data_IF_148109774753
#
_entry.id   IF_148109774753
#
_cell.length_a   1.000
_cell.length_b   1.000
_cell.length_c   1.000
_cell.angle_alpha   90.00
_cell.angle_beta   90.00
_cell.angle_gamma   90.00
#
_symmetry.space_group_name_H-M   'P 1'
#
loop_
_entity.id
_entity.type
_entity.pdbx_description
1 polymer ?
#
# COMPACT_ATOMS: atom_id res chain seq x y z
N UNK A 1 -63.33 -21.84 -40.77
CA UNK A 1 -63.25 -21.57 -39.49
C UNK A 1 -61.42 -21.72 -39.06
N UNK A 2 -60.92 -20.45 -39.23
CA UNK A 2 -59.30 -20.39 -39.09
C UNK A 2 -58.89 -18.98 -39.31
N UNK A 3 -59.67 -18.01 -38.61
CA UNK A 3 -58.80 -16.57 -38.93
C UNK A 3 -58.80 -15.94 -37.26
N UNK A 4 -59.93 -16.44 -36.37
CA UNK A 4 -59.98 -15.73 -35.44
C UNK A 4 -58.68 -15.79 -34.18
N UNK A 5 -57.68 -16.77 -34.44
CA UNK A 5 -56.64 -17.27 -33.35
C UNK A 5 -55.23 -16.87 -33.87
N UNK A 6 -54.84 -15.54 -34.51
CA UNK A 6 -53.75 -15.49 -34.79
C UNK A 6 -53.18 -13.42 -34.10
N UNK A 7 -54.95 -12.80 -33.80
CA UNK A 7 -54.74 -11.91 -33.37
C UNK A 7 -54.27 -11.52 -31.52
N UNK A 8 -55.00 -12.85 -31.21
CA UNK A 8 -54.39 -13.15 -29.79
C UNK A 8 -52.96 -13.60 -29.33
N UNK A 9 -52.32 -14.19 -29.97
CA UNK A 9 -50.53 -14.97 -29.93
C UNK A 9 -50.18 -13.44 -30.18
N UNK A 10 -50.50 -12.54 -30.98
CA UNK A 10 -50.03 -11.34 -31.11
C UNK A 10 -49.62 -10.24 -30.60
N UNK A 11 -51.29 -10.31 -29.84
CA UNK A 11 -51.17 -9.45 -28.66
C UNK A 11 -50.21 -9.86 -27.26
N UNK A 12 -50.25 -11.02 -26.78
CA UNK A 12 -49.19 -11.60 -25.93
C UNK A 12 -47.91 -11.76 -26.52
N UNK A 13 -47.37 -11.89 -27.45
CA UNK A 13 -46.21 -11.56 -27.95
C UNK A 13 -45.73 -10.15 -27.86
N UNK A 14 -46.34 -9.25 -27.64
CA UNK A 14 -46.48 -7.82 -28.00
C UNK A 14 -46.03 -7.47 -26.55
N UNK A 15 -47.13 -7.72 -25.39
CA UNK A 15 -47.19 -7.90 -23.87
C UNK A 15 -45.53 -8.41 -23.41
N UNK A 16 -45.40 -9.32 -24.03
CA UNK A 16 -43.86 -10.51 -23.05
C UNK A 16 -42.64 -9.30 -23.43
N UNK A 17 -42.54 -9.18 -25.01
CA UNK A 17 -41.80 -7.91 -25.40
C UNK A 17 -41.62 -6.73 -24.52
N UNK A 18 -43.05 -5.40 -24.49
CA UNK A 18 -42.96 -4.76 -23.57
C UNK A 18 -42.55 -4.75 -22.44
N UNK A 19 -42.97 -5.83 -21.81
CA UNK A 19 -41.80 -6.66 -20.14
C UNK A 19 -40.75 -6.56 -19.81
N UNK A 20 -40.56 -7.21 -21.29
CA UNK A 20 -38.39 -7.51 -21.08
C UNK A 20 -38.32 -6.49 -20.84
N UNK A 21 -38.24 -5.27 -22.06
CA UNK A 21 -38.19 -4.07 -22.45
C UNK A 21 -37.94 -3.28 -20.87
N UNK A 22 -39.17 -2.95 -20.71
CA UNK A 22 -39.44 -2.25 -19.16
C UNK A 22 -38.45 -3.06 -18.20
N UNK A 23 -38.52 -4.31 -18.01
CA UNK A 23 -37.42 -4.81 -17.05
C UNK A 23 -36.27 -4.61 -17.26
N UNK A 24 -35.34 -4.74 -18.55
CA UNK A 24 -34.10 -4.67 -19.22
C UNK A 24 -33.77 -2.57 -18.80
N UNK A 25 -34.87 -2.16 -19.23
CA UNK A 25 -34.35 -0.38 -18.89
C UNK A 25 -34.75 -0.37 -17.61
N UNK A 26 -34.89 -1.28 -16.63
CA UNK A 26 -35.40 -1.20 -14.86
C UNK A 26 -33.93 -1.42 -14.07
N UNK A 27 -33.45 -2.24 -15.27
CA UNK A 27 -32.26 -2.84 -14.60
C UNK A 27 -31.22 -2.61 -15.31
N UNK A 28 -30.87 -1.21 -16.64
CA UNK A 28 -30.13 -0.87 -16.68
C UNK A 28 -30.22 0.53 -15.83
N UNK A 29 -31.40 1.04 -15.45
CA UNK A 29 -31.19 2.33 -14.38
C UNK A 29 -31.11 1.83 -12.57
N UNK A 30 -31.09 0.87 -12.56
CA UNK A 30 -30.75 -0.15 -11.06
C UNK A 30 -29.15 -0.21 -10.95
N UNK A 31 -28.64 -0.66 -11.99
CA UNK A 31 -27.12 -0.88 -12.07
C UNK A 31 -26.17 0.38 -12.96
N UNK A 32 -26.87 1.43 -13.88
CA UNK A 32 -25.98 2.00 -14.45
C UNK A 32 -25.21 3.59 -13.38
N UNK A 33 -24.40 3.59 -12.82
CA UNK A 33 -24.67 4.83 -12.27
C UNK A 33 -23.15 4.71 -11.17
N UNK A 34 -22.51 3.97 -11.19
CA UNK A 34 -20.87 3.83 -10.38
C UNK A 34 -20.23 5.22 -10.91
N UNK A 35 -20.69 6.20 -10.32
CA UNK A 35 -19.66 7.46 -10.84
C UNK A 35 -18.32 7.06 -10.26
N UNK A 36 -17.58 6.85 -10.90
CA UNK A 36 -16.38 6.72 -10.53
C UNK A 36 -15.84 8.11 -10.09
N UNK A 37 -15.59 8.02 -8.21
CA UNK A 37 -15.30 9.14 -7.86
C UNK A 37 -13.28 9.22 -8.37
N UNK A 38 -13.18 10.61 -8.53
CA UNK A 38 -11.76 11.12 -8.73
C UNK A 38 -11.13 10.04 -8.47
N UNK A 39 -9.94 9.62 -8.58
CA UNK A 39 -8.69 8.52 -8.24
C UNK A 39 -7.60 9.26 -7.04
N UNK A 40 -7.25 9.01 -6.35
CA UNK A 40 -6.37 9.84 -5.36
C UNK A 40 -5.55 10.21 -6.55
N UNK A 41 -5.18 11.42 -6.34
CA UNK A 41 -3.93 12.25 -7.09
C UNK A 41 -2.73 11.54 -6.18
N UNK A 42 -2.00 11.42 -7.35
CA UNK A 42 -0.56 10.96 -7.16
C UNK A 42 -0.01 11.29 -5.63
N UNK A 43 0.39 10.44 -4.84
CA UNK A 43 1.32 11.09 -3.53
C UNK A 43 1.67 12.45 -4.11
N UNK A 44 1.52 14.05 -3.55
CA UNK A 44 2.29 15.11 -4.17
C UNK A 44 3.60 14.65 -3.76
N UNK A 45 4.38 15.37 -4.61
CA UNK A 45 5.95 15.54 -4.36
C UNK A 45 6.03 16.09 -2.82
N UNK A 46 7.19 15.97 -2.36
CA UNK A 46 7.60 17.22 -1.33
C UNK A 46 7.46 18.29 -1.91
N UNK A 47 6.99 18.95 -0.98
CA UNK A 47 7.30 20.99 -1.18
C UNK A 47 8.67 21.26 -0.84
N UNK A 48 8.75 22.22 -1.27
CA UNK A 48 10.29 22.65 -1.43
C UNK A 48 10.95 23.10 0.13
N UNK A 49 9.98 23.26 0.84
CA UNK A 49 10.09 23.24 2.24
C UNK A 49 10.35 21.92 3.21
N UNK A 50 9.30 21.18 2.83
CA UNK A 50 9.46 20.08 3.07
C UNK A 50 10.88 19.01 2.98
N UNK A 51 11.01 19.63 1.59
CA UNK A 51 12.79 18.80 1.00
C UNK A 51 13.73 19.28 1.78
N UNK A 52 13.49 20.92 2.49
CA UNK A 52 14.80 21.63 3.03
C UNK A 52 14.51 20.94 4.53
N UNK A 53 13.70 20.57 5.61
CA UNK A 53 13.12 19.75 6.52
C UNK A 53 13.97 18.34 6.93
N UNK A 54 13.57 17.92 5.67
CA UNK A 54 14.01 16.42 5.48
C UNK A 54 15.58 16.91 5.71
N UNK A 55 16.33 17.36 4.06
CA UNK A 55 17.85 17.56 4.53
C UNK A 55 18.38 17.66 5.69
N UNK A 56 17.39 18.56 6.61
CA UNK A 56 18.27 18.74 7.98
C UNK A 56 17.73 17.79 9.19
N UNK A 57 17.13 16.65 8.61
CA UNK A 57 16.40 15.55 9.71
C UNK A 57 17.93 14.69 9.48
N UNK A 58 18.38 14.47 7.83
CA UNK A 58 19.59 13.68 7.32
C UNK A 58 20.51 14.02 8.05
N UNK A 59 20.66 15.38 8.40
CA UNK A 59 22.19 15.54 8.66
C UNK A 59 21.81 15.26 10.44
N UNK A 60 20.84 15.30 10.60
CA UNK A 60 20.93 14.75 12.43
C UNK A 60 20.96 12.96 12.58
N UNK A 61 20.75 12.11 11.28
CA UNK A 61 21.15 10.77 11.23
C UNK A 61 22.49 10.80 12.48
N UNK A 62 22.82 9.84 12.70
CA UNK A 62 23.93 9.13 13.17
C UNK A 62 24.88 8.39 11.53
N UNK A 63 25.86 8.32 11.94
CA UNK A 63 26.51 7.92 10.49
C UNK A 63 27.26 6.85 10.97
N UNK A 64 27.06 5.68 10.51
CA UNK A 64 28.26 4.51 10.75
C UNK A 64 27.92 2.83 10.01
N UNK A 65 29.04 2.36 10.24
CA UNK A 65 29.09 1.41 9.12
C UNK A 65 27.91 0.43 9.97
N UNK A 66 27.82 -0.78 9.26
CA UNK A 66 26.21 -1.28 9.46
C UNK A 66 27.11 -2.72 10.10
N UNK A 67 25.92 -3.28 11.54
CA UNK A 67 26.43 -4.25 12.35
C UNK A 67 26.29 -5.40 11.27
N UNK A 68 27.14 -6.55 11.87
CA UNK A 68 27.00 -7.59 11.22
C UNK A 68 25.41 -8.19 11.12
N UNK A 69 24.71 -8.76 10.36
CA UNK A 69 22.99 -9.37 10.18
C UNK A 69 22.70 -10.68 10.88
N UNK A 70 23.97 -11.12 11.89
CA UNK A 70 24.33 -12.01 12.32
C UNK A 70 23.00 -12.15 14.13
N UNK A 71 21.89 -13.31 13.79
CA UNK A 71 20.85 -12.94 14.73
C UNK A 71 19.56 -12.34 14.28
N UNK A 72 19.89 -11.96 13.25
CA UNK A 72 18.42 -11.47 12.92
C UNK A 72 17.52 -12.37 12.42
N UNK A 73 16.44 -12.64 13.03
CA UNK A 73 15.06 -13.12 12.65
C UNK A 73 13.67 -12.25 12.80
N UNK A 74 13.53 -12.23 11.90
CA UNK A 74 12.09 -11.41 11.39
C UNK A 74 11.33 -11.51 12.90
N UNK A 75 10.76 -12.61 13.66
CA UNK A 75 10.03 -12.73 14.61
C UNK A 75 10.65 -12.31 16.26
N UNK A 76 11.61 -11.27 15.60
CA UNK A 76 11.83 -10.56 17.01
C UNK A 76 11.44 -9.14 16.85
N UNK A 77 10.97 -9.05 15.41
CA UNK A 77 10.17 -7.52 15.93
C UNK A 77 8.45 -8.39 15.85
N UNK A 78 8.24 -8.93 16.65
CA UNK A 78 6.99 -10.07 16.77
C UNK A 78 5.97 -10.47 15.84
N UNK A 79 5.29 -10.78 15.88
CA UNK A 79 3.88 -11.44 15.09
C UNK A 79 3.51 -10.33 13.64
N UNK A 80 3.64 -10.80 12.30
CA UNK A 80 4.00 -10.38 11.31
C UNK A 80 2.18 -9.50 11.17
N UNK A 81 1.62 -8.45 11.04
CA UNK A 81 1.14 -7.48 11.00
C UNK A 81 -0.10 -7.36 12.31
N UNK A 82 0.41 -7.63 13.55
CA UNK A 82 0.02 -7.31 14.45
C UNK A 82 -1.33 -6.23 14.80
N UNK A 83 -1.99 -6.26 15.59
CA UNK A 83 -2.44 -4.71 16.17
C UNK A 83 -2.08 -4.34 17.22
N UNK A 84 -1.85 -5.30 18.09
CA UNK A 84 -1.17 -5.38 19.33
C UNK A 84 0.17 -3.98 19.38
N UNK A 85 -0.09 -2.90 18.74
CA UNK A 85 0.84 -1.93 18.63
C UNK A 85 0.68 -0.78 19.32
N UNK A 86 1.38 0.64 19.40
CA UNK A 86 1.04 1.61 19.99
C UNK A 86 1.18 2.69 18.93
N UNK A 87 1.79 2.63 17.57
CA UNK A 87 1.50 3.31 16.59
C UNK A 87 0.48 3.67 16.24
N UNK A 88 -0.11 4.69 14.76
CA UNK A 88 -1.15 4.82 14.20
C UNK A 88 -1.53 3.24 13.47
N UNK A 89 -2.77 3.65 13.81
CA UNK A 89 -3.58 2.18 13.33
C UNK A 89 -3.49 0.58 14.32
N UNK A 90 -2.59 0.87 15.46
CA UNK A 90 -2.81 -0.20 16.22
C UNK A 90 -3.86 0.31 17.12
N UNK A 91 -4.34 -1.49 17.62
CA UNK A 91 -5.64 -1.24 18.57
C UNK A 91 -6.77 -0.69 18.16
N UNK A 92 -7.03 -0.81 16.63
CA UNK A 92 -8.32 -0.73 15.93
C UNK A 92 -9.57 -1.71 15.70
N UNK A 93 -9.03 -2.90 15.93
CA UNK A 93 -9.55 -4.58 15.57
C UNK A 93 -8.92 -4.79 14.39
N UNK A 94 -8.38 -4.49 13.75
CA UNK A 94 -7.58 -4.84 12.25
C UNK A 94 -6.24 -5.33 12.44
N UNK A 95 -5.69 -5.85 11.89
CA UNK A 95 -4.40 -6.75 11.15
C UNK A 95 -3.78 -5.21 10.34
N UNK A 96 -2.34 -4.98 11.07
CA UNK A 96 -1.53 -4.00 10.17
C UNK A 96 -1.69 -4.04 8.48
N UNK A 97 -1.94 -5.55 8.42
CA UNK A 97 -1.81 -5.08 6.59
C UNK A 97 -3.02 -4.68 6.07
N UNK A 98 -4.44 -4.89 6.78
CA UNK A 98 -5.70 -4.54 6.44
C UNK A 98 -5.41 -3.32 6.37
N UNK A 99 -5.36 -2.41 7.59
CA UNK A 99 -4.90 -0.91 7.66
C UNK A 99 -3.98 -0.26 6.20
N UNK A 100 -2.98 -1.29 5.79
CA UNK A 100 -2.38 -0.11 5.22
C UNK A 100 -3.18 -1.14 3.93
N UNK A 101 -3.59 -2.28 3.12
CA UNK A 101 -4.49 -2.07 2.33
C UNK A 101 -5.76 -1.29 2.22
N UNK A 102 -6.41 -0.61 3.07
CA UNK A 102 -7.62 0.29 3.49
C UNK A 102 -6.78 1.64 3.13
N UNK A 103 -5.96 1.80 3.23
CA UNK A 103 -5.04 3.36 3.33
C UNK A 103 -4.61 3.55 1.74
N UNK A 104 -4.42 2.17 0.98
CA UNK A 104 -3.18 3.05 -0.11
C UNK A 104 -3.95 2.22 -1.22
N UNK A 105 -5.14 1.60 -1.15
CA UNK A 105 -5.47 0.80 -2.24
C UNK A 105 -7.12 2.08 -2.70
N UNK A 106 -7.86 1.80 -3.61
CA UNK A 106 -8.87 2.81 -3.90
C UNK A 106 -10.14 1.61 -4.25
N UNK A 107 -10.84 2.38 -4.75
CA UNK A 107 -12.46 1.05 -5.04
C UNK A 107 -12.28 -0.04 -4.48
N UNK A 108 -12.27 -0.08 -3.36
CA UNK A 108 -12.31 -1.07 -2.15
C UNK A 108 -13.40 -1.68 -1.84
N UNK A 109 -13.05 -3.55 -2.31
CA UNK A 109 -14.34 -3.93 -1.62
C UNK A 109 -13.78 -4.43 -0.18
N UNK A 110 -14.44 -4.27 0.76
CA UNK A 110 -14.44 -5.10 2.09
C UNK A 110 -15.18 -6.10 1.70
N UNK A 111 -14.92 -7.34 2.92
CA UNK A 111 -15.62 -8.71 3.44
C UNK A 111 -16.98 -8.36 4.09
N UNK A 112 -17.70 -9.00 4.13
CA UNK A 112 -18.96 -8.60 5.16
C UNK A 112 -19.18 -8.37 6.55
N UNK A 113 -19.72 -7.72 7.12
CA UNK A 113 -19.61 -7.38 8.31
C UNK A 113 -19.53 -7.80 9.51
N UNK A 114 -19.13 -9.53 9.36
CA UNK A 114 -18.68 -10.06 10.39
C UNK A 114 -16.57 -10.32 10.06
N UNK A 115 -16.03 -9.43 9.27
CA UNK A 115 -14.82 -9.20 8.95
C UNK A 115 -14.31 -7.85 8.47
N UNK A 116 -14.91 -6.92 9.02
CA UNK A 116 -15.27 -5.50 8.75
C UNK A 116 -13.49 -4.36 8.25
N UNK A 117 -12.46 -5.45 8.61
CA UNK A 117 -11.27 -4.83 8.52
C UNK A 117 -10.49 -5.68 7.18
N UNK A 118 -11.08 -7.12 6.53
CA UNK A 118 -10.84 -7.09 6.03
C UNK A 118 -11.06 -6.78 4.38
N UNK A 119 -10.05 -6.54 4.03
CA UNK A 119 -10.08 -5.90 2.12
C UNK A 119 -9.82 -7.53 0.96
N UNK A 120 -10.80 -7.66 0.33
CA UNK A 120 -11.13 -8.73 -0.62
C UNK A 120 -10.56 -8.07 -2.02
N UNK A 121 -11.29 -6.94 -2.28
CA UNK A 121 -10.44 -6.02 -3.69
C UNK A 121 -9.94 -4.70 -3.94
N UNK A 122 -9.30 -4.22 -4.35
CA UNK A 122 -9.22 -2.88 -5.09
C UNK A 122 -8.09 -2.87 -5.70
N UNK A 123 -7.77 -1.59 -5.76
CA UNK A 123 -7.01 -0.70 -7.26
C UNK A 123 -5.78 -0.73 -6.67
N UNK A 124 -4.42 -0.72 -6.77
CA UNK A 124 -3.50 -0.25 -6.36
C UNK A 124 -2.80 0.83 -7.10
N UNK A 125 -2.47 2.10 -7.09
CA UNK A 125 -1.47 3.12 -8.00
C UNK A 125 0.39 2.77 -7.49
N UNK A 126 0.57 1.70 -8.22
CA UNK A 126 1.66 1.20 -7.48
C UNK A 126 2.90 2.35 -7.47
N UNK A 127 3.36 2.77 -6.14
CA UNK A 127 3.98 3.89 -5.89
C UNK A 127 5.78 3.74 -6.75
N UNK A 128 5.89 2.53 -6.58
CA UNK A 128 7.30 1.91 -7.18
C UNK A 128 7.17 1.83 -8.45
N UNK A 129 6.65 1.26 -9.47
CA UNK A 129 6.73 0.88 -10.54
C UNK A 129 5.75 2.11 -11.15
N UNK A 130 4.60 2.89 -11.02
CA UNK A 130 4.04 3.72 -11.34
C UNK A 130 2.88 2.83 -12.27
N UNK A 131 2.99 1.72 -11.71
CA UNK A 131 1.77 0.48 -12.78
C UNK A 131 0.26 0.65 -11.87
N UNK A 132 -0.70 0.68 -12.78
CA UNK A 132 -2.34 0.30 -11.68
C UNK A 132 -2.16 -1.29 -11.46
N UNK A 133 -2.29 -1.94 -10.50
CA UNK A 133 -2.08 -2.95 -10.27
C UNK A 133 -3.92 -3.66 -9.50
N UNK A 134 -4.36 -4.50 -10.29
CA UNK A 134 -5.76 -5.12 -9.36
C UNK A 134 -5.52 -6.12 -8.26
N UNK A 135 -5.56 -6.01 -7.48
CA UNK A 135 -5.70 -6.92 -5.88
C UNK A 135 -6.84 -7.34 -5.96
N UNK A 136 -7.05 -8.59 -5.50
CA UNK A 136 -7.97 -9.52 -5.33
C UNK A 136 -7.52 -10.56 -4.11
N UNK A 137 -8.05 -10.42 -3.18
CA UNK A 137 -7.44 -11.67 -2.10
C UNK A 137 -7.71 -13.04 -2.63
N UNK A 138 -6.78 -13.52 -2.67
CA UNK A 138 -6.48 -14.69 -2.78
C UNK A 138 -5.17 -15.08 -3.87
N UNK A 139 -5.07 -16.59 -4.19
CA UNK A 139 -3.65 -17.03 -4.97
C UNK A 139 -3.58 -16.67 -5.62
N UNK A 140 -4.12 -16.15 -6.51
CA UNK A 140 -4.04 -15.51 -8.13
C UNK A 140 -2.88 -13.87 -8.04
N UNK A 141 -3.44 -13.28 -7.23
CA UNK A 141 -3.15 -11.38 -7.25
C UNK A 141 -2.47 -10.98 -5.47
N UNK A 142 -3.31 -11.91 -4.51
CA UNK A 142 -2.39 -11.42 -2.82
C UNK A 142 -0.82 -11.26 -2.92
N UNK A 143 -0.47 -12.13 -3.91
CA UNK A 143 1.36 -11.83 -3.89
C UNK A 143 2.08 -10.80 -4.84
N UNK A 144 0.74 -10.50 -5.91
CA UNK A 144 1.17 -9.40 -6.48
C UNK A 144 0.94 -7.96 -6.11
N UNK A 145 0.04 -7.89 -4.71
CA UNK A 145 0.23 -6.40 -3.66
C UNK A 145 0.94 -7.27 -2.59
N UNK A 146 2.18 -6.75 -2.24
CA UNK A 146 2.87 -6.86 -0.99
C UNK A 146 2.64 -5.97 -0.05
N UNK A 147 2.52 -5.80 1.22
CA UNK A 147 2.95 -4.94 1.96
C UNK A 147 4.30 -4.47 2.09
N UNK A 148 4.65 -3.48 2.14
CA UNK A 148 6.50 -2.94 1.99
C UNK A 148 7.06 -2.48 3.68
N UNK A 149 7.69 -2.73 3.63
CA UNK A 149 9.01 -1.94 4.83
C UNK A 149 9.47 -1.26 4.48
N UNK A 150 9.38 -0.14 3.77
CA UNK A 150 9.99 1.41 2.70
C UNK A 150 11.30 0.96 3.95
N UNK A 151 11.64 0.86 4.90
CA UNK A 151 12.92 0.51 6.02
C UNK A 151 12.95 -1.00 6.11
N UNK A 152 13.58 -1.68 5.37
CA UNK A 152 14.04 -2.89 5.32
C UNK A 152 13.75 -3.19 6.55
N UNK A 153 13.10 -4.56 6.96
CA UNK A 153 13.68 -4.92 8.87
C UNK A 153 14.92 -5.96 9.04
N UNK A 154 15.56 -6.06 8.28
CA UNK A 154 16.69 -7.19 8.16
C UNK A 154 17.88 -5.78 7.95
N UNK A 155 17.85 -4.87 7.23
CA UNK A 155 18.33 -3.27 7.33
C UNK A 155 18.67 -2.60 8.35
N UNK A 156 17.21 -2.39 9.05
CA UNK A 156 16.91 -1.91 10.27
C UNK A 156 17.42 -2.47 11.38
N UNK A 157 17.13 -4.59 11.21
CA UNK A 157 18.59 -4.51 12.54
C UNK A 157 19.45 -4.65 12.46
N UNK A 158 20.47 -4.28 11.24
CA UNK A 158 22.16 -4.02 11.12
C UNK A 158 22.52 -2.99 11.74
N UNK A 159 21.20 -1.92 11.32
CA UNK A 159 20.85 -0.30 11.67
C UNK A 159 20.66 0.46 12.88
N UNK A 160 20.36 -0.86 14.26
CA UNK A 160 20.27 -0.30 15.22
C UNK A 160 18.58 -0.46 15.78
N UNK A 161 17.95 -1.57 14.90
CA UNK A 161 16.86 -2.30 15.60
C UNK A 161 16.61 -3.13 16.56
N UNK A 162 18.21 -3.62 16.58
CA UNK A 162 18.66 -4.78 17.89
C UNK A 162 18.69 -4.55 19.03
N UNK A 163 19.01 -2.76 18.83
CA UNK A 163 19.11 -2.32 20.49
C UNK A 163 18.06 -1.72 20.99
N UNK A 164 16.83 -1.83 20.38
CA UNK A 164 15.32 -1.15 20.67
C UNK A 164 15.10 -2.56 21.58
N UNK A 165 13.86 -2.25 22.29
CA UNK A 165 12.88 -3.09 23.55
C UNK A 165 12.46 -4.00 21.88
N UNK A 166 11.73 -5.00 22.48
CA UNK A 166 10.55 -5.57 21.68
C UNK A 166 9.71 -5.06 21.56
N UNK A 167 8.95 -4.14 22.21
CA UNK A 167 7.82 -3.15 22.15
C UNK A 167 8.30 -1.88 21.10
N UNK A 168 9.31 -1.49 21.05
CA UNK A 168 9.66 -0.49 19.78
C UNK A 168 10.04 -1.31 18.88
N UNK A 169 10.70 -2.39 18.75
CA UNK A 169 10.58 -2.97 17.39
C UNK A 169 9.30 -3.59 17.01
N UNK A 170 8.47 -3.93 17.55
CA UNK A 170 7.01 -4.35 16.90
C UNK A 170 6.09 -3.29 16.43
N UNK A 171 6.49 -1.78 17.08
CA UNK A 171 6.06 -0.66 16.59
C UNK A 171 7.01 0.01 15.30
N UNK A 172 7.87 -0.61 14.97
CA UNK A 172 8.49 0.15 13.99
C UNK A 172 8.53 -1.38 13.05
N UNK A 173 8.00 -2.54 13.01
CA UNK A 173 7.46 -3.47 12.27
C UNK A 173 5.90 -3.01 11.40
N UNK A 174 5.15 -2.06 12.59
CA UNK A 174 3.97 -2.34 12.01
C UNK A 174 3.31 -0.73 11.84
N UNK A 175 4.30 0.45 11.82
CA UNK A 175 4.21 1.39 11.74
C UNK A 175 3.94 1.85 10.27
N UNK A 176 2.68 2.79 10.27
CA UNK A 176 2.47 3.17 8.90
C UNK A 176 3.12 3.86 7.75
N UNK A 177 3.84 4.58 8.84
CA UNK A 177 5.20 5.57 8.13
C UNK A 177 6.73 4.30 7.64
N UNK A 178 6.71 3.37 8.44
CA UNK A 178 7.21 2.85 7.66
C UNK A 178 6.65 1.32 6.69
N UNK A 179 5.83 1.46 6.30
CA UNK A 179 4.66 0.70 5.51
C UNK A 179 3.87 0.84 4.31
N UNK A 180 3.91 0.33 3.13
CA UNK A 180 3.13 0.96 1.97
C UNK A 180 3.07 -0.60 1.35
N UNK A 181 1.64 -0.27 0.47
CA UNK A 181 1.39 -1.29 -0.27
C UNK A 181 1.77 -1.26 -1.90
N UNK A 182 2.45 -1.97 -1.95
CA UNK A 182 3.81 -1.99 -3.69
C UNK A 182 3.05 -3.33 -4.28
N UNK A 183 3.79 -2.89 -5.74
CA UNK A 183 4.09 -4.17 -6.58
C UNK A 183 5.15 -5.50 -5.96
N UNK A 184 4.65 -6.63 -5.39
CA UNK A 184 5.07 -7.83 -5.20
C UNK A 184 6.45 -8.20 -5.63
N UNK A 185 6.71 -8.23 -7.31
CA UNK A 185 7.77 -8.86 -7.48
C UNK A 185 9.38 -7.44 -7.28
N UNK A 186 8.52 -6.06 -7.50
CA UNK A 186 9.68 -4.90 -7.34
C UNK A 186 10.22 -4.82 -6.04
N UNK A 187 8.91 -5.56 -4.61
CA UNK A 187 9.27 -5.86 -3.23
C UNK A 187 10.96 -6.71 -3.36
N UNK A 188 10.12 -7.68 -4.04
CA UNK A 188 11.00 -9.13 -3.96
C UNK A 188 12.67 -8.43 -4.36
N UNK A 189 12.72 -7.47 -5.81
CA UNK A 189 13.76 -7.42 -6.09
C UNK A 189 14.57 -6.19 -4.98
N UNK A 190 14.25 -5.74 -4.23
CA UNK A 190 14.33 -4.67 -3.39
C UNK A 190 15.26 -5.43 -2.09
N UNK A 191 14.47 -6.45 -1.57
CA UNK A 191 14.89 -7.19 -0.85
C UNK A 191 15.50 -6.22 0.70
N UNK A 192 16.47 -6.77 1.09
CA UNK A 192 16.92 -5.82 2.66
C UNK A 192 17.95 -4.64 2.31
N UNK A 193 17.81 -4.69 0.60
CA UNK A 193 18.93 -3.45 0.42
C UNK A 193 18.11 -1.64 0.87
N UNK A 194 19.07 -1.26 0.91
CA UNK A 194 19.27 0.55 1.50
C UNK A 194 19.13 1.17 0.76
N UNK A 195 18.81 2.88 0.79
CA UNK A 195 18.68 3.52 -0.04
C UNK A 195 20.04 3.98 -1.57
N UNK A 196 21.20 3.45 -1.25
CA UNK A 196 22.67 3.89 -1.73
C UNK A 196 22.14 1.90 -2.64
N UNK A 197 21.74 1.57 -2.30
CA UNK A 197 21.62 -0.03 -3.16
C UNK A 197 20.69 -0.36 -3.62
N UNK A 198 19.29 0.41 -3.70
CA UNK A 198 18.25 0.21 -4.16
C UNK A 198 17.38 1.82 -4.26
N UNK A 199 16.78 2.23 -5.67
CA UNK A 199 16.06 3.05 -5.00
C UNK A 199 14.67 2.29 -6.15
N UNK A 200 13.24 3.57 -6.10
CA UNK A 200 12.32 2.53 -6.72
C UNK A 200 12.54 3.34 -7.98
N UNK A 201 11.77 2.15 -9.37
CA UNK A 201 12.22 2.56 -10.76
C UNK A 201 11.18 3.60 -11.22
N UNK A 202 10.59 3.67 -10.51
CA UNK A 202 9.73 5.29 -10.59
C UNK A 202 10.38 6.26 -10.04
N UNK A 203 11.26 7.05 -11.08
CA UNK A 203 11.87 8.32 -10.12
C UNK A 203 11.19 9.33 -9.43
N UNK A 204 9.75 9.38 -10.58
CA UNK A 204 9.15 10.47 -9.67
C UNK A 204 8.84 10.30 -7.94
N UNK A 205 8.83 8.70 -7.48
CA UNK A 205 8.43 8.72 -6.11
C UNK A 205 9.50 9.09 -5.28
N UNK A 206 10.93 8.44 -5.88
CA UNK A 206 12.23 8.74 -5.38
C UNK A 206 12.31 10.06 -3.95
N UNK A 207 11.78 11.33 -4.18
CA UNK A 207 11.85 11.89 -2.78
C UNK A 207 10.91 11.72 -1.77
N UNK A 208 9.62 11.39 -2.27
CA UNK A 208 8.85 10.72 -0.86
C UNK A 208 9.80 9.53 -0.33
N UNK A 209 10.02 8.43 -1.27
CA UNK A 209 10.69 7.21 -1.21
C UNK A 209 11.98 7.45 0.29
N UNK A 210 12.54 8.42 -0.08
CA UNK A 210 13.97 8.71 0.83
C UNK A 210 13.20 9.54 2.21
N UNK A 211 12.63 10.38 1.38
CA UNK A 211 11.65 11.29 2.74
C UNK A 211 11.51 10.26 3.99
N UNK A 212 10.59 9.34 3.10
CA UNK A 212 9.71 8.09 4.31
C UNK A 212 10.79 7.80 5.40
N UNK A 213 12.09 7.36 4.53
CA UNK A 213 13.07 6.14 5.28
C UNK A 213 13.80 7.30 6.43
N UNK A 214 14.03 8.41 6.20
CA UNK A 214 14.78 9.66 7.10
C UNK A 214 13.74 9.75 8.37
N UNK A 215 12.72 9.49 7.83
CA UNK A 215 11.85 10.08 8.79
C UNK A 215 11.78 8.72 10.13
N UNK A 216 11.29 7.48 9.14
CA UNK A 216 11.56 6.36 10.05
C UNK A 216 12.89 6.51 10.74
N UNK A 217 14.12 6.52 10.21
CA UNK A 217 15.27 6.06 10.74
C UNK A 217 15.64 7.17 12.00
N UNK A 218 15.11 8.44 11.87
CA UNK A 218 14.72 9.74 12.78
C UNK A 218 14.08 8.57 13.85
N UNK A 219 12.66 8.95 13.86
CA UNK A 219 12.02 8.59 14.80
C UNK A 219 12.32 7.53 15.74
N UNK A 220 12.91 6.18 15.07
CA UNK A 220 13.39 5.02 15.57
C UNK A 220 14.81 4.79 15.83
N UNK A 221 15.62 5.90 15.60
CA UNK A 221 16.98 6.01 16.36
C UNK A 221 17.80 5.14 15.73
N UNK A 222 17.71 4.94 14.37
CA UNK A 222 18.08 3.96 13.38
C UNK A 222 19.48 4.60 12.33
N UNK A 223 20.81 4.15 12.94
CA UNK A 223 21.80 5.46 11.53
C UNK A 223 21.44 4.92 10.21
N UNK A 224 22.59 5.28 9.64
CA UNK A 224 22.86 5.00 7.80
C UNK A 224 24.44 4.50 7.77
N UNK A 225 24.52 4.47 6.39
CA UNK A 225 26.12 4.40 6.53
C UNK A 225 26.09 5.52 5.60
N UNK A 226 27.27 5.57 5.46
CA UNK A 226 28.45 6.75 4.70
C UNK A 226 27.59 6.96 3.07
N UNK A 227 27.81 5.62 2.80
CA UNK A 227 27.18 5.43 1.35
C UNK A 227 25.77 5.67 1.14
N UNK A 228 24.81 5.07 2.06
CA UNK A 228 23.79 5.74 2.04
C UNK A 228 23.07 7.32 2.39
N UNK A 229 23.79 7.61 2.95
CA UNK A 229 23.31 9.38 3.12
C UNK A 229 24.11 9.92 1.97
N UNK A 230 24.79 9.41 1.40
CA UNK A 230 25.04 10.47 0.25
C UNK A 230 23.93 10.10 -1.40
N UNK A 231 23.65 9.14 -0.91
CA UNK A 231 22.70 8.26 -1.71
C UNK A 231 21.14 9.10 -1.29
N UNK A 232 21.17 9.84 -0.58
CA UNK A 232 20.16 9.94 0.06
C UNK A 232 20.04 11.66 -0.31
N UNK A 233 20.87 12.22 0.15
CA UNK A 233 21.18 13.83 -0.21
C UNK A 233 21.78 13.72 -1.62
N UNK A 234 21.73 13.27 -2.56
CA UNK A 234 21.87 12.75 -3.85
C UNK A 234 20.57 12.76 -4.42
N UNK A 235 19.79 12.20 -4.13
CA UNK A 235 18.01 12.05 -3.99
C UNK A 235 17.40 13.30 -3.98
N UNK A 236 17.52 13.77 -2.63
CA UNK A 236 17.39 15.29 -2.48
C UNK A 236 17.26 16.51 -3.09
N UNK A 237 18.47 16.28 -3.60
CA UNK A 237 19.25 17.49 -4.09
C UNK A 237 18.32 17.62 -5.68
N UNK A 238 17.31 16.45 -6.16
CA UNK A 238 16.36 16.84 -7.21
C UNK A 238 15.50 16.90 -7.05
N UNK A 239 15.22 16.73 -5.71
CA UNK A 239 13.66 17.40 -5.45
C UNK A 239 13.99 19.06 -5.28
#
# INVERSE_FOLDING_TARGET
MAAANSAGRRRLWLLAYVLAFVVFVVLQQTYGGDEAGPGPAPTPAPSSAAAAETVELLKSLAVRAPDPSGGYDRAQFGPAWTDDVTVAGGRNGCDTRNDVLKRDLVNIKLAPVTKECTVEAGTLYDPYTGREIYFRRGVDTSSAVQIDHVVALSDAWQKGARLLDAQTRKNLANDPRNLQAVDGPTNQGKGDKDAAQWLPPNSEYRCTYVSRQIEVKAEYGLWITPDEKDAMAGVLATC
#
